data_IF_748587349792
#
_entry.id   IF_748587349792
#
_cell.length_a   1.000
_cell.length_b   1.000
_cell.length_c   1.000
_cell.angle_alpha   90.00
_cell.angle_beta   90.00
_cell.angle_gamma   90.00
#
_symmetry.space_group_name_H-M   'P 1'
#
loop_
_entity.id
_entity.type
_entity.pdbx_description
1 polymer ?
#
# COMPACT_ATOMS: atom_id res chain seq x y z
N UNK A 1 -47.01 46.78 -11.69
CA UNK A 1 -46.33 47.14 -12.69
C UNK A 1 -45.24 46.65 -13.29
N UNK A 2 -45.16 45.65 -13.59
CA UNK A 2 -44.25 45.36 -14.62
C UNK A 2 -44.04 43.77 -14.50
N UNK A 3 -44.62 43.23 -15.66
CA UNK A 3 -45.44 41.76 -15.84
C UNK A 3 -44.41 41.28 -16.95
N UNK A 4 -44.68 40.12 -17.61
CA UNK A 4 -43.60 39.26 -18.48
C UNK A 4 -42.46 38.87 -17.71
N UNK A 5 -41.98 36.93 -18.18
CA UNK A 5 -43.14 36.02 -18.71
C UNK A 5 -42.90 34.90 -17.93
N UNK A 6 -44.15 33.87 -18.44
CA UNK A 6 -43.97 32.90 -18.03
C UNK A 6 -43.49 31.57 -19.08
N UNK A 7 -43.01 30.64 -18.62
CA UNK A 7 -42.52 29.91 -19.67
C UNK A 7 -42.48 28.86 -19.29
N UNK A 8 -43.53 27.61 -19.99
CA UNK A 8 -43.91 26.14 -19.52
C UNK A 8 -42.73 25.67 -20.20
N UNK A 9 -42.13 24.65 -19.35
CA UNK A 9 -41.24 23.77 -19.93
C UNK A 9 -41.20 22.21 -18.99
N UNK A 10 -41.98 21.52 -19.84
CA UNK A 10 -41.49 19.77 -20.49
C UNK A 10 -41.20 19.21 -18.61
N UNK A 11 -42.29 17.77 -19.17
CA UNK A 11 -42.16 16.75 -17.91
C UNK A 11 -40.87 15.89 -18.37
N UNK A 12 -40.06 15.32 -17.43
CA UNK A 12 -38.79 14.47 -17.23
C UNK A 12 -39.48 13.71 -15.99
N UNK A 13 -39.06 12.46 -16.74
CA UNK A 13 -39.47 11.28 -15.48
C UNK A 13 -38.44 11.37 -14.55
N UNK A 14 -38.75 11.58 -13.17
CA UNK A 14 -38.36 11.02 -12.03
C UNK A 14 -37.78 9.58 -11.35
N UNK A 15 -36.37 9.30 -11.93
CA UNK A 15 -36.19 8.18 -11.41
C UNK A 15 -36.22 8.02 -9.64
N UNK A 16 -37.24 7.22 -8.81
CA UNK A 16 -36.97 7.33 -7.66
C UNK A 16 -35.97 6.55 -7.57
N UNK A 17 -34.75 6.61 -6.93
CA UNK A 17 -33.43 6.07 -6.83
C UNK A 17 -34.50 5.97 -4.93
N UNK A 18 -34.31 4.58 -4.09
CA UNK A 18 -34.87 4.26 -2.97
C UNK A 18 -33.08 4.90 -1.97
N UNK A 19 -33.54 5.77 -1.44
CA UNK A 19 -32.93 6.62 -0.87
C UNK A 19 -33.10 5.63 0.84
N UNK A 20 -33.88 5.24 0.87
CA UNK A 20 -34.06 4.50 2.46
C UNK A 20 -33.50 2.76 2.13
N UNK A 21 -33.02 2.33 1.44
CA UNK A 21 -32.39 1.69 1.50
C UNK A 21 -30.25 1.59 1.69
N UNK A 22 -30.10 2.72 0.28
CA UNK A 22 -28.84 3.39 0.95
C UNK A 22 -28.62 4.05 2.11
N UNK A 23 -29.70 4.02 2.79
CA UNK A 23 -29.43 4.86 4.18
C UNK A 23 -29.53 4.10 5.72
N UNK A 24 -30.08 2.38 5.15
CA UNK A 24 -29.92 1.46 6.02
C UNK A 24 -27.97 0.98 6.15
N UNK A 25 -28.02 0.70 4.24
CA UNK A 25 -26.92 0.13 4.36
C UNK A 25 -25.14 0.90 4.76
N UNK A 26 -25.30 2.23 4.93
CA UNK A 26 -24.32 3.43 4.97
C UNK A 26 -24.64 3.11 6.77
N UNK A 27 -25.79 3.28 7.06
CA UNK A 27 -25.59 2.62 8.79
C UNK A 27 -25.21 1.30 8.96
N UNK A 28 -25.61 0.52 8.54
CA UNK A 28 -24.76 -1.25 8.53
C UNK A 28 -23.42 -0.85 8.51
N UNK A 29 -22.80 -0.23 7.72
CA UNK A 29 -20.94 0.10 7.61
C UNK A 29 -20.77 0.77 8.30
N UNK A 30 -21.11 1.62 8.36
CA UNK A 30 -20.86 3.03 9.68
C UNK A 30 -20.24 2.11 11.45
N UNK A 31 -21.52 0.82 11.31
CA UNK A 31 -21.49 0.36 12.74
C UNK A 31 -20.81 -0.65 12.52
N UNK A 32 -20.55 -1.54 11.60
CA UNK A 32 -19.13 -2.36 11.33
C UNK A 32 -17.58 -1.92 11.47
N UNK A 33 -17.75 -0.25 11.23
CA UNK A 33 -16.38 0.12 10.91
C UNK A 33 -16.01 0.81 12.13
N UNK A 34 -16.75 1.27 13.30
CA UNK A 34 -16.91 1.88 14.17
C UNK A 34 -16.49 0.74 15.07
N UNK A 35 -16.99 -0.70 14.89
CA UNK A 35 -16.90 -2.03 16.14
C UNK A 35 -15.30 -2.46 15.62
N UNK A 36 -15.11 -2.56 14.51
CA UNK A 36 -13.56 -2.91 14.05
C UNK A 36 -12.84 -2.03 14.34
N UNK A 37 -12.84 -0.98 14.50
CA UNK A 37 -11.79 0.53 14.96
C UNK A 37 -11.66 0.40 16.27
N UNK A 38 -12.69 -0.11 17.35
CA UNK A 38 -12.98 -0.34 18.91
C UNK A 38 -12.18 -1.52 18.86
N UNK A 39 -12.37 -2.42 18.72
CA UNK A 39 -11.84 -4.14 18.61
C UNK A 39 -10.37 -3.70 18.68
N UNK A 40 -9.49 -3.38 17.52
CA UNK A 40 -8.44 -2.78 17.47
C UNK A 40 -7.50 -2.08 18.13
N UNK A 41 -8.39 -1.10 18.52
CA UNK A 41 -7.43 0.06 19.44
C UNK A 41 -8.04 0.13 21.02
N UNK A 42 -8.55 -1.20 21.54
CA UNK A 42 -8.96 -1.64 23.13
C UNK A 42 -9.24 -0.60 23.77
N UNK A 43 -9.66 0.39 23.47
CA UNK A 43 -10.21 2.02 23.85
C UNK A 43 -12.05 1.30 24.13
N UNK A 44 -12.42 1.99 25.37
CA UNK A 44 -13.66 2.64 25.63
C UNK A 44 -14.53 3.38 24.69
N UNK A 45 -15.44 2.71 23.98
CA UNK A 45 -16.65 3.50 22.85
C UNK A 45 -17.28 4.32 24.19
N UNK A 46 -17.10 5.24 23.46
CA UNK A 46 -18.14 6.50 24.05
C UNK A 46 -19.34 6.33 24.07
N UNK A 47 -20.00 7.12 25.68
CA UNK A 47 -21.48 6.49 25.79
C UNK A 47 -22.18 7.76 24.70
N UNK A 48 -22.54 7.17 23.49
CA UNK A 48 -23.60 7.87 22.85
C UNK A 48 -24.34 6.69 21.98
N UNK A 49 -25.14 5.61 22.13
CA UNK A 49 -25.78 5.12 21.98
C UNK A 49 -26.64 4.03 22.81
N UNK A 50 -27.60 4.22 23.66
CA UNK A 50 -28.54 3.16 24.37
C UNK A 50 -29.07 2.33 23.67
N UNK A 51 -29.21 2.29 22.19
CA UNK A 51 -29.85 1.41 21.22
C UNK A 51 -28.95 0.22 20.52
N UNK A 52 -27.76 0.76 20.76
CA UNK A 52 -26.39 -0.63 20.79
C UNK A 52 -26.50 -1.40 21.59
N UNK A 53 -26.52 -0.66 22.58
CA UNK A 53 -26.13 -1.55 24.37
C UNK A 53 -27.14 -3.26 24.05
N UNK A 54 -28.31 -2.83 23.70
CA UNK A 54 -29.34 -3.82 23.66
C UNK A 54 -28.81 -4.93 22.71
N UNK A 55 -28.37 -4.51 21.24
CA UNK A 55 -27.87 -5.76 20.45
C UNK A 55 -26.84 -6.36 21.26
N UNK A 56 -25.89 -5.65 21.73
CA UNK A 56 -24.68 -6.13 22.24
C UNK A 56 -24.17 -6.88 23.49
N UNK A 57 -25.74 -6.99 24.48
CA UNK A 57 -26.16 -8.20 25.36
C UNK A 57 -26.26 -9.13 25.12
N UNK A 58 -26.87 -9.86 23.62
CA UNK A 58 -26.96 -11.06 22.91
C UNK A 58 -26.02 -11.90 23.23
N UNK A 59 -25.77 -13.23 24.01
CA UNK A 59 -24.60 -13.98 24.17
C UNK A 59 -24.23 -14.82 22.85
N UNK A 60 -24.98 -14.67 21.93
CA UNK A 60 -24.47 -15.26 20.72
C UNK A 60 -23.35 -14.41 19.95
N UNK A 61 -23.59 -13.04 19.79
CA UNK A 61 -23.11 -11.74 19.05
C UNK A 61 -21.50 -11.89 19.84
N UNK A 62 -21.48 -12.25 21.46
CA UNK A 62 -20.05 -11.92 22.41
C UNK A 62 -19.57 -13.57 21.75
N UNK A 63 -20.19 -15.06 21.77
CA UNK A 63 -19.16 -15.71 21.32
C UNK A 63 -19.20 -15.90 19.72
N UNK A 64 -19.85 -14.91 18.73
CA UNK A 64 -19.44 -14.97 17.76
C UNK A 64 -17.87 -14.13 17.30
N UNK A 65 -18.16 -12.88 18.31
CA UNK A 65 -17.15 -12.14 17.79
C UNK A 65 -16.07 -12.79 18.52
N UNK A 66 -15.77 -13.65 19.58
CA UNK A 66 -14.89 -14.29 20.11
C UNK A 66 -14.39 -15.47 19.54
N UNK A 67 -14.84 -15.91 18.65
CA UNK A 67 -14.67 -16.68 17.62
C UNK A 67 -14.01 -16.57 16.37
N UNK A 68 -15.03 -15.56 16.19
CA UNK A 68 -13.98 -14.55 14.58
C UNK A 68 -12.79 -14.21 14.73
N UNK A 69 -12.50 -13.79 16.37
CA UNK A 69 -11.26 -13.04 16.00
C UNK A 69 -10.06 -13.86 17.08
N UNK A 70 -10.05 -15.09 17.55
CA UNK A 70 -9.53 -16.25 17.78
C UNK A 70 -9.41 -16.71 16.21
N UNK A 71 -10.19 -17.18 15.04
CA UNK A 71 -9.87 -17.43 14.10
C UNK A 71 -9.17 -16.79 12.98
N UNK A 72 -9.52 -15.19 13.25
CA UNK A 72 -8.28 -14.39 12.57
C UNK A 72 -6.93 -14.12 13.20
N UNK A 73 -7.16 -14.28 14.30
CA UNK A 73 -5.55 -13.95 15.23
C UNK A 73 -4.95 -15.69 14.74
N UNK A 74 -5.42 -16.93 14.57
CA UNK A 74 -4.76 -17.60 13.31
C UNK A 74 -4.44 -17.47 12.11
N UNK A 75 -5.64 -17.08 11.48
CA UNK A 75 -4.76 -17.15 10.26
C UNK A 75 -4.38 -15.66 9.55
N UNK A 76 -3.56 -14.83 10.72
CA UNK A 76 -2.90 -13.83 10.45
C UNK A 76 -1.11 -13.91 11.14
N UNK A 77 -1.56 -15.33 12.17
CA UNK A 77 -0.05 -15.66 12.26
C UNK A 77 0.38 -16.53 11.90
N UNK A 78 -0.74 -17.46 11.28
CA UNK A 78 0.24 -18.40 9.70
C UNK A 78 0.44 -17.52 8.90
N UNK A 79 -0.07 -16.36 8.09
CA UNK A 79 0.57 -15.13 7.58
C UNK A 79 2.01 -14.94 7.42
N UNK A 80 1.81 -14.35 8.58
CA UNK A 80 3.70 -14.45 9.58
C UNK A 80 4.34 -14.83 9.23
N UNK A 81 4.44 -16.72 9.91
CA UNK A 81 4.61 -17.74 9.80
C UNK A 81 5.61 -17.74 8.28
N UNK A 82 4.67 -17.91 7.32
CA UNK A 82 4.88 -18.54 6.03
C UNK A 82 5.77 -17.21 5.33
N UNK A 83 5.61 -16.13 5.54
CA UNK A 83 6.18 -14.63 5.40
C UNK A 83 7.26 -14.47 5.51
N UNK A 84 7.76 -15.31 6.91
CA UNK A 84 9.20 -15.26 7.46
C UNK A 84 9.88 -16.13 6.92
N UNK A 85 9.09 -17.32 7.05
CA UNK A 85 10.07 -18.44 6.21
C UNK A 85 10.57 -18.31 4.46
N UNK A 86 10.01 -17.50 3.65
CA UNK A 86 9.85 -16.86 2.43
C UNK A 86 10.85 -15.63 2.59
N UNK A 87 10.78 -15.14 3.66
CA UNK A 87 12.10 -13.86 3.92
C UNK A 87 13.79 -14.77 3.94
N UNK A 88 13.04 -16.20 4.94
CA UNK A 88 14.74 -16.98 5.35
C UNK A 88 15.06 -17.48 4.45
N UNK A 89 14.09 -18.03 3.65
CA UNK A 89 14.82 -18.70 1.68
C UNK A 89 15.05 -18.12 1.31
N UNK A 90 14.62 -17.05 1.00
CA UNK A 90 15.31 -16.26 0.23
C UNK A 90 16.43 -15.12 0.80
N UNK A 91 16.49 -15.06 1.94
CA UNK A 91 18.07 -14.61 2.11
C UNK A 91 19.21 -16.02 2.16
N UNK A 92 18.48 -16.98 2.67
CA UNK A 92 19.61 -18.13 2.43
C UNK A 92 20.13 -18.83 1.09
N UNK A 93 19.16 -18.37 0.17
CA UNK A 93 19.46 -18.15 -1.50
C UNK A 93 20.28 -17.20 -1.96
N UNK A 94 20.26 -16.31 -1.11
CA UNK A 94 21.35 -14.52 -1.58
C UNK A 94 22.33 -14.92 -0.97
N UNK A 95 22.54 -15.41 0.39
CA UNK A 95 23.94 -15.75 1.12
C UNK A 95 24.90 -16.48 0.03
N UNK A 96 24.74 -17.32 -0.68
CA UNK A 96 25.79 -17.67 -1.36
C UNK A 96 26.69 -18.72 -0.95
N UNK A 97 26.35 -19.48 0.05
CA UNK A 97 27.12 -20.25 0.68
C UNK A 97 27.09 -22.29 0.51
N UNK A 98 27.26 -22.02 -0.99
CA UNK A 98 27.35 -23.65 -1.81
C UNK A 98 28.61 -24.51 -0.71
N UNK A 99 28.22 -24.82 0.37
CA UNK A 99 29.22 -25.73 0.78
C UNK A 99 29.70 -26.87 0.12
N UNK A 100 30.77 -26.46 -0.48
CA UNK A 100 32.15 -27.15 -1.38
C UNK A 100 32.58 -27.89 0.01
N UNK A 101 32.44 -29.39 -0.03
CA UNK A 101 32.86 -30.78 0.94
C UNK A 101 34.25 -30.48 0.97
N UNK A 102 34.93 -29.82 1.63
CA UNK A 102 36.73 -29.87 1.56
C UNK A 102 36.73 -31.27 2.26
N UNK A 103 37.12 -32.46 1.87
CA UNK A 103 38.25 -33.25 2.46
C UNK A 103 39.32 -32.75 3.65
N UNK A 104 38.98 -33.34 5.05
CA UNK A 104 39.74 -33.21 6.44
C UNK A 104 41.12 -33.43 5.90
N UNK A 105 42.65 -32.47 5.90
CA UNK A 105 43.65 -32.85 6.15
C UNK A 105 44.36 -32.13 7.57
N UNK A 106 44.42 -32.69 8.54
CA UNK A 106 44.51 -31.91 9.69
C UNK A 106 46.46 -31.68 9.93
N UNK A 107 46.94 -30.40 10.52
CA UNK A 107 48.41 -30.61 11.22
C UNK A 107 47.87 -29.39 12.47
N UNK A 108 48.21 -30.11 13.66
CA UNK A 108 48.51 -28.98 14.72
C UNK A 108 49.06 -27.81 14.85
N UNK A 109 48.75 -26.75 15.61
CA UNK A 109 49.12 -25.99 16.76
C UNK A 109 48.10 -24.67 17.11
N UNK A 110 48.44 -24.42 18.54
CA UNK A 110 48.77 -24.27 19.74
C UNK A 110 49.23 -23.17 19.86
N UNK A 111 48.70 -22.98 21.33
CA UNK A 111 48.85 -21.52 22.12
C UNK A 111 48.37 -20.14 21.35
N UNK A 112 48.43 -19.12 22.27
CA UNK A 112 48.39 -19.05 24.32
C UNK A 112 47.83 -17.54 24.68
N UNK A 113 47.14 -17.24 25.55
CA UNK A 113 47.42 -16.49 26.57
C UNK A 113 46.84 -14.77 26.21
N UNK A 114 46.09 -14.12 27.32
CA UNK A 114 46.42 -12.82 28.10
C UNK A 114 46.05 -11.72 27.32
N UNK A 115 45.09 -11.00 27.67
CA UNK A 115 44.78 -10.37 28.86
C UNK A 115 44.79 -8.38 29.42
N UNK A 116 44.19 -8.00 29.25
CA UNK A 116 44.92 -6.34 29.77
C UNK A 116 45.02 -5.55 28.76
N UNK A 117 44.64 -4.29 29.04
CA UNK A 117 43.99 -3.05 30.16
C UNK A 117 44.36 -1.76 29.50
N UNK A 118 42.97 -0.88 29.66
CA UNK A 118 43.18 0.85 30.10
C UNK A 118 44.53 1.10 30.20
N UNK A 119 44.42 2.67 30.58
CA UNK A 119 44.10 4.23 29.68
C UNK A 119 44.53 5.55 29.37
N UNK A 120 44.05 6.56 28.93
CA UNK A 120 44.24 7.61 29.24
C UNK A 120 45.31 8.38 28.53
N UNK A 121 46.24 9.32 28.10
CA UNK A 121 44.68 10.71 28.71
C UNK A 121 45.39 12.15 27.38
N UNK A 122 44.92 13.04 27.41
CA UNK A 122 45.45 14.19 26.39
C UNK A 122 44.25 15.40 26.72
N UNK A 123 44.80 16.48 27.62
CA UNK A 123 44.17 17.84 27.64
C UNK A 123 45.11 18.59 26.88
N UNK A 124 44.62 20.01 26.36
CA UNK A 124 45.45 21.07 26.56
C UNK A 124 44.39 21.95 25.60
N UNK A 125 43.60 23.56 25.70
CA UNK A 125 43.69 24.50 25.98
C UNK A 125 44.53 25.92 25.46
N UNK A 126 43.93 26.95 24.96
CA UNK A 126 44.15 28.48 24.46
C UNK A 126 43.76 28.44 23.30
N UNK A 127 43.45 29.50 22.87
CA UNK A 127 42.95 31.26 23.58
C UNK A 127 42.08 31.99 22.49
N UNK A 128 41.77 33.14 23.21
CA UNK A 128 40.94 34.33 22.45
C UNK A 128 41.69 35.55 22.80
N UNK A 129 41.70 36.72 22.04
CA UNK A 129 39.79 37.11 21.45
C UNK A 129 40.57 37.98 20.47
N UNK A 130 39.24 38.75 19.42
CA UNK A 130 39.46 39.57 18.64
C UNK A 130 38.25 40.99 18.77
N UNK A 131 37.85 41.42 19.05
CA UNK A 131 36.78 42.44 18.68
C UNK A 131 36.56 42.84 17.21
N UNK A 132 35.36 43.09 16.76
CA UNK A 132 35.62 43.83 15.70
C UNK A 132 33.62 44.63 16.02
N UNK A 133 33.37 45.52 15.52
CA UNK A 133 32.13 46.43 15.42
C UNK A 133 31.59 46.55 14.51
N UNK A 134 30.03 46.61 14.23
CA UNK A 134 29.09 47.68 13.37
C UNK A 134 28.77 46.35 12.74
N UNK A 135 27.48 47.13 11.35
CA UNK A 135 26.00 48.01 12.25
C UNK A 135 25.07 47.28 11.24
N UNK A 136 23.91 47.83 11.84
CA UNK A 136 22.36 47.30 11.54
C UNK A 136 22.29 46.68 10.13
N UNK A 137 21.07 46.54 10.19
CA UNK A 137 20.46 45.74 9.09
C UNK A 137 18.74 45.45 9.30
N UNK A 138 18.04 46.70 9.48
CA UNK A 138 16.36 46.53 9.30
C UNK A 138 16.25 46.75 8.21
N UNK A 139 15.60 45.44 7.56
CA UNK A 139 14.64 45.49 6.12
C UNK A 139 14.11 44.75 6.25
N UNK A 140 12.32 44.41 6.16
CA UNK A 140 11.45 44.44 5.52
C UNK A 140 11.07 42.80 5.02
N UNK A 141 10.71 41.95 5.73
CA UNK A 141 9.74 40.65 5.28
C UNK A 141 8.82 41.07 5.18
N UNK A 142 8.17 42.34 4.36
CA UNK A 142 6.83 42.00 3.90
C UNK A 142 6.73 42.25 2.46
N UNK A 143 6.92 40.82 1.50
CA UNK A 143 6.60 40.82 0.41
C UNK A 143 6.19 39.33 -0.26
N UNK A 144 5.85 38.62 0.48
CA UNK A 144 6.06 36.87 0.02
C UNK A 144 4.44 36.44 0.48
N UNK A 145 3.65 36.78 0.17
CA UNK A 145 2.24 36.45 -0.23
C UNK A 145 1.51 37.86 -1.01
N UNK A 146 1.83 37.94 -2.83
CA UNK A 146 1.07 38.56 -3.35
C UNK A 146 1.26 38.58 -4.47
N UNK A 147 1.70 37.18 -5.39
CA UNK A 147 1.74 36.92 -6.53
C UNK A 147 1.23 35.44 -7.10
N UNK A 148 0.16 35.27 -6.92
CA UNK A 148 -0.21 34.32 -7.70
C UNK A 148 -2.28 33.95 -7.61
N UNK A 149 -2.46 34.74 -7.86
CA UNK A 149 -4.12 35.12 -7.97
C UNK A 149 -4.60 35.75 -9.40
N UNK A 150 -4.38 35.16 -10.95
CA UNK A 150 -5.07 35.86 -12.03
C UNK A 150 -4.79 34.68 -13.00
N UNK A 151 -5.42 33.83 -13.19
CA UNK A 151 -5.49 33.03 -14.15
C UNK A 151 -7.00 32.48 -13.79
N UNK A 152 -8.09 32.54 -14.29
CA UNK A 152 -8.73 32.22 -15.17
C UNK A 152 -9.80 31.16 -15.08
N UNK A 153 -10.77 31.42 -14.70
CA UNK A 153 -11.73 29.67 -14.56
C UNK A 153 -12.03 29.91 -16.45
N UNK A 154 -11.67 28.67 -16.36
CA UNK A 154 -12.12 28.77 -17.99
C UNK A 154 -13.30 26.97 -17.59
N UNK A 155 -13.71 27.22 -18.49
CA UNK A 155 -14.87 26.17 -18.54
C UNK A 155 -14.22 24.94 -19.04
N UNK A 156 -14.79 23.41 -17.65
CA UNK A 156 -14.50 22.13 -18.36
C UNK A 156 -15.45 22.12 -19.57
N UNK A 157 -13.75 21.43 -20.42
CA UNK A 157 -14.43 20.61 -21.94
C UNK A 157 -15.43 18.96 -20.93
N UNK A 158 -16.56 19.06 -21.73
CA UNK A 158 -17.10 17.62 -21.78
C UNK A 158 -16.08 16.35 -22.24
N UNK A 159 -16.26 15.12 -21.53
CA UNK A 159 -15.63 14.21 -21.84
C UNK A 159 -16.39 13.45 -23.67
N UNK A 160 -15.51 14.35 -24.56
CA UNK A 160 -16.28 13.92 -26.05
C UNK A 160 -15.65 12.25 -25.93
N UNK A 161 -16.09 11.68 -26.37
CA UNK A 161 -16.50 10.15 -26.70
C UNK A 161 -15.69 9.97 -28.26
N UNK A 162 -14.50 8.81 -28.59
CA UNK A 162 -13.95 9.08 -29.75
C UNK A 162 -13.17 7.58 -29.36
N UNK A 163 -13.72 6.60 -29.45
CA UNK A 163 -13.82 5.93 -31.21
C UNK A 163 -14.23 4.68 -30.92
N UNK A 164 -14.81 3.71 -32.52
CA UNK A 164 -15.83 3.12 -32.60
C UNK A 164 -16.28 1.57 -32.73
N UNK A 165 -17.40 1.29 -32.56
CA UNK A 165 -17.69 0.32 -32.92
C UNK A 165 -17.29 -1.06 -33.79
N UNK A 166 -16.61 -2.43 -33.25
CA UNK A 166 -15.66 -3.53 -34.07
C UNK A 166 -17.22 -3.97 -34.93
N UNK A 167 -17.44 -3.59 -36.05
CA UNK A 167 -18.28 -4.95 -36.79
C UNK A 167 -18.03 -6.41 -36.65
N UNK A 168 -19.40 -7.20 -36.14
CA UNK A 168 -19.66 -8.75 -36.40
C UNK A 168 -20.02 -8.94 -37.57
N UNK A 169 -19.30 -9.29 -38.69
CA UNK A 169 -20.34 -10.60 -39.59
C UNK A 169 -19.40 -10.87 -40.72
N UNK A 170 -19.92 -11.93 -41.44
CA UNK A 170 -18.97 -13.30 -41.76
C UNK A 170 -18.81 -13.42 -43.05
N UNK A 171 -17.70 -13.95 -44.08
CA UNK A 171 -17.09 -14.79 -44.66
C UNK A 171 -16.12 -15.25 -44.84
N UNK A 172 -16.05 -16.44 -45.02
CA UNK A 172 -16.01 -17.38 -46.90
C UNK A 172 -15.01 -17.44 -47.22
N UNK A 173 -14.21 -18.03 -47.62
CA UNK A 173 -13.72 -18.60 -49.31
C UNK A 173 -12.31 -18.25 -50.03
N UNK A 174 -11.57 -18.88 -49.95
CA UNK A 174 -10.87 -19.05 -51.17
C UNK A 174 -8.97 -18.45 -50.88
N UNK A 175 -7.99 -19.43 -51.43
CA UNK A 175 -7.26 -19.72 -52.10
C UNK A 175 -6.40 -18.67 -52.59
N UNK A 176 -4.83 -19.19 -51.77
CA UNK A 176 -3.50 -19.15 -52.79
C UNK A 176 -2.50 -19.15 -52.68
N UNK A 177 -2.06 -20.53 -52.87
CA UNK A 177 -0.17 -21.04 -52.92
C UNK A 177 0.64 -20.09 -52.49
N UNK A 178 2.11 -21.61 -52.44
CA UNK A 178 3.28 -21.75 -52.64
C UNK A 178 3.99 -21.20 -51.34
N UNK A 179 4.99 -22.52 -51.14
CA UNK A 179 5.97 -23.03 -52.07
C UNK A 179 6.62 -24.36 -51.40
N UNK A 180 6.32 -25.20 -51.96
CA UNK A 180 7.34 -26.45 -51.98
C UNK A 180 9.09 -26.64 -51.52
N UNK A 181 9.42 -27.54 -50.98
CA UNK A 181 10.38 -28.35 -52.57
C UNK A 181 10.17 -29.71 -51.76
N UNK A 182 10.61 -30.56 -52.81
CA UNK A 182 10.57 -32.03 -53.36
C UNK A 182 11.48 -32.57 -52.68
N UNK A 183 11.54 -33.68 -52.19
CA UNK A 183 12.35 -35.28 -52.40
C UNK A 183 11.41 -36.35 -52.70
N UNK A 184 11.29 -36.98 -53.76
CA UNK A 184 11.73 -37.58 -54.88
C UNK A 184 12.80 -39.04 -54.30
N UNK A 185 12.16 -39.81 -54.20
CA UNK A 185 12.25 -41.67 -54.86
C UNK A 185 11.32 -41.96 -55.33
N UNK A 186 11.60 -42.18 -56.40
CA UNK A 186 11.57 -43.14 -57.49
C UNK A 186 10.47 -44.72 -57.15
N UNK A 187 9.59 -44.67 -58.02
CA UNK A 187 8.62 -46.42 -57.82
C UNK A 187 8.88 -46.60 -60.02
N UNK A 188 9.87 -47.48 -60.15
CA UNK A 188 9.65 -48.43 -61.26
C UNK A 188 8.57 -49.25 -61.62
N UNK A 189 7.68 -48.07 -62.89
CA UNK A 189 6.84 -49.13 -63.73
C UNK A 189 7.45 -50.28 -64.23
N UNK A 190 7.59 -51.12 -64.96
CA UNK A 190 7.05 -51.92 -66.04
C UNK A 190 8.33 -51.73 -66.96
N UNK A 191 8.95 -53.04 -67.58
CA UNK A 191 8.17 -53.81 -68.79
C UNK A 191 7.95 -55.17 -69.12
N UNK A 192 7.10 -55.69 -69.73
CA UNK A 192 7.41 -57.11 -69.62
C UNK A 192 8.28 -57.24 -71.06
N UNK A 193 8.78 -58.69 -71.43
CA UNK A 193 8.91 -59.14 -72.85
C UNK A 193 9.00 -61.19 -72.09
N UNK A 194 8.18 -61.32 -73.11
CA UNK A 194 8.37 -63.06 -73.10
C UNK A 194 9.39 -63.62 -74.56
N UNK A 195 10.22 -64.29 -74.21
CA UNK A 195 10.11 -65.22 -75.20
C UNK A 195 10.25 -67.44 -74.62
N UNK A 196 9.23 -67.91 -75.97
CA UNK A 196 9.76 -68.77 -76.92
C UNK A 196 10.29 -70.39 -76.14
N UNK A 197 9.41 -71.05 -76.18
CA UNK A 197 9.54 -72.74 -76.73
C UNK A 197 10.98 -73.02 -76.87
N UNK A 198 10.58 -73.91 -76.09
CA UNK A 198 11.12 -75.53 -76.39
C UNK A 198 10.33 -76.62 -75.72
N UNK A 199 9.77 -77.53 -76.74
CA UNK A 199 9.36 -78.40 -76.69
C UNK A 199 10.72 -80.04 -76.72
N UNK A 200 11.02 -80.21 -74.74
CA UNK A 200 11.91 -81.26 -74.80
C UNK A 200 10.95 -82.59 -74.15
N UNK A 201 10.51 -83.37 -75.40
CA UNK A 201 10.20 -85.05 -75.13
C UNK A 201 11.35 -85.99 -74.50
N UNK A 202 10.95 -86.12 -73.53
CA UNK A 202 11.72 -87.57 -72.81
C UNK A 202 10.93 -87.91 -71.91
N UNK A 203 10.80 -89.54 -72.56
CA UNK A 203 10.18 -90.77 -71.93
C UNK A 203 11.73 -90.93 -70.81
N UNK A 204 10.99 -91.01 -70.11
CA UNK A 204 11.83 -92.48 -69.26
C UNK A 204 10.90 -93.46 -68.18
N UNK A 205 10.38 -94.01 -68.17
CA UNK A 205 9.67 -95.05 -67.32
C UNK A 205 10.86 -95.27 -66.07
N UNK A 206 10.20 -95.70 -64.86
CA UNK A 206 10.81 -96.26 -63.46
C UNK A 206 10.89 -95.37 -62.47
N UNK A 207 9.96 -95.63 -61.49
CA UNK A 207 9.87 -95.71 -60.21
C UNK A 207 8.80 -94.64 -59.36
N UNK A 208 7.62 -95.74 -59.20
CA UNK A 208 6.97 -95.19 -58.43
C UNK A 208 6.52 -94.62 -57.29
N UNK A 209 7.72 -95.02 -56.37
CA UNK A 209 7.90 -95.35 -54.93
C UNK A 209 8.50 -93.63 -54.28
N UNK A 210 9.65 -93.43 -55.25
CA UNK A 210 10.32 -91.82 -54.58
C UNK A 210 9.29 -90.61 -54.81
N UNK A 211 8.31 -90.29 -56.03
CA UNK A 211 7.50 -89.48 -56.15
C UNK A 211 6.61 -89.40 -54.98
N UNK A 212 6.09 -90.62 -54.04
CA UNK A 212 4.98 -90.43 -53.39
C UNK A 212 5.45 -90.08 -52.17
N UNK A 213 6.59 -90.12 -51.22
CA UNK A 213 7.27 -89.98 -50.25
C UNK A 213 7.93 -88.51 -50.71
N UNK A 214 7.88 -87.54 -51.61
CA UNK A 214 8.53 -86.15 -51.77
C UNK A 214 7.10 -85.49 -51.98
N UNK A 215 5.96 -85.89 -52.55
CA UNK A 215 4.60 -85.35 -52.80
C UNK A 215 3.67 -84.93 -51.35
N UNK A 216 3.94 -86.22 -50.23
CA UNK A 216 3.63 -86.04 -49.01
C UNK A 216 4.24 -84.94 -48.01
N UNK A 217 5.66 -85.12 -48.40
CA UNK A 217 6.66 -83.81 -47.78
C UNK A 217 6.42 -82.60 -48.28
N UNK A 218 6.51 -82.20 -49.79
CA UNK A 218 5.40 -80.94 -50.13
C UNK A 218 4.13 -80.79 -49.75
N UNK A 219 3.62 -82.11 -49.54
CA UNK A 219 2.18 -81.97 -48.99
C UNK A 219 1.91 -80.87 -46.96
N UNK A 220 3.14 -81.56 -46.49
CA UNK A 220 3.26 -81.55 -45.22
C UNK A 220 3.88 -80.09 -45.15
N UNK A 221 4.87 -79.24 -45.96
CA UNK A 221 5.46 -78.34 -46.18
C UNK A 221 4.25 -77.03 -46.72
N UNK A 222 3.35 -77.35 -47.53
CA UNK A 222 2.43 -76.30 -47.80
C UNK A 222 1.27 -76.05 -46.63
N UNK A 223 0.97 -77.09 -45.70
CA UNK A 223 0.16 -77.39 -44.64
C UNK A 223 1.21 -76.25 -43.86
N UNK A 224 2.46 -76.31 -43.64
CA UNK A 224 3.05 -75.73 -42.74
C UNK A 224 3.52 -73.94 -43.29
N UNK A 225 3.60 -73.88 -44.29
CA UNK A 225 3.40 -72.52 -44.82
C UNK A 225 2.41 -71.91 -44.78
N UNK A 226 0.94 -72.53 -44.55
CA UNK A 226 0.07 -72.04 -44.49
C UNK A 226 -0.82 -71.77 -43.21
N UNK A 227 -0.25 -72.68 -42.31
CA UNK A 227 -0.05 -72.00 -40.60
C UNK A 227 0.70 -71.01 -40.29
N UNK A 228 1.92 -71.20 -40.61
CA UNK A 228 2.93 -70.05 -40.67
C UNK A 228 2.20 -68.45 -41.54
N UNK A 229 1.45 -68.54 -42.55
CA UNK A 229 0.87 -67.44 -42.88
C UNK A 229 -0.02 -67.05 -42.06
N UNK A 230 -0.92 -67.87 -41.42
CA UNK A 230 -2.13 -67.49 -41.09
C UNK A 230 -1.91 -67.11 -39.58
N UNK A 231 -0.84 -67.65 -39.40
CA UNK A 231 -0.39 -67.16 -37.88
C UNK A 231 0.68 -65.81 -37.88
N UNK A 232 1.02 -65.45 -39.11
CA UNK A 232 1.74 -64.07 -38.87
C UNK A 232 0.42 -62.85 -39.42
N UNK A 233 -0.42 -63.19 -40.19
CA UNK A 233 -1.79 -62.91 -40.88
C UNK A 233 -2.59 -62.38 -39.31
N UNK A 234 -2.64 -63.31 -38.35
CA UNK A 234 -3.05 -62.98 -36.86
C UNK A 234 -2.19 -61.69 -35.99
N UNK A 235 -1.18 -61.98 -36.38
CA UNK A 235 0.19 -61.05 -36.16
C UNK A 235 -0.30 -59.62 -36.19
N UNK A 236 0.05 -59.50 -37.18
CA UNK A 236 -0.66 -58.23 -38.60
C UNK A 236 -1.97 -57.81 -38.09
N UNK A 237 -2.95 -58.52 -37.63
CA UNK A 237 -3.82 -57.83 -37.21
C UNK A 237 -4.15 -57.56 -36.22
N UNK A 238 -3.89 -58.22 -35.39
CA UNK A 238 -3.27 -57.56 -33.69
C UNK A 238 -2.38 -56.91 -33.60
N UNK A 239 -1.72 -56.34 -34.36
CA UNK A 239 -0.95 -55.05 -34.75
C UNK A 239 -1.36 -53.79 -34.75
N UNK A 240 -2.07 -53.95 -36.11
CA UNK A 240 -2.94 -53.03 -36.75
C UNK A 240 -4.21 -52.77 -35.44
N UNK A 241 -4.89 -53.49 -34.70
CA UNK A 241 -5.50 -52.76 -33.97
C UNK A 241 -5.02 -52.22 -32.95
N UNK A 242 -3.96 -52.42 -32.41
CA UNK A 242 -2.75 -51.83 -31.04
C UNK A 242 -2.71 -50.76 -31.95
N UNK A 243 -2.19 -50.51 -33.47
CA UNK A 243 -1.37 -49.12 -33.85
C UNK A 243 -2.89 -48.18 -33.81
N UNK A 244 -4.05 -48.55 -34.41
CA UNK A 244 -5.68 -47.83 -34.46
C UNK A 244 -5.65 -47.20 -32.80
N UNK A 245 -5.42 -47.99 -32.11
CA UNK A 245 -5.89 -47.66 -30.19
C UNK A 245 -4.88 -46.59 -29.85
N UNK A 246 -3.29 -46.82 -30.37
CA UNK A 246 -2.78 -45.77 -29.61
C UNK A 246 -2.64 -44.47 -30.89
N UNK A 247 -3.02 -44.63 -32.07
CA UNK A 247 -3.03 -43.57 -33.00
C UNK A 247 -4.54 -42.66 -32.47
N UNK A 248 -5.74 -43.77 -31.85
CA UNK A 248 -6.66 -43.13 -31.41
C UNK A 248 -6.47 -41.92 -29.48
N UNK A 249 -5.79 -42.75 -28.89
CA UNK A 249 -5.02 -42.23 -27.53
C UNK A 249 -4.17 -40.83 -28.22
N UNK A 250 -3.42 -41.08 -29.23
CA UNK A 250 -2.50 -39.73 -29.20
C UNK A 250 -3.16 -38.40 -29.59
N UNK A 251 -4.55 -38.85 -30.37
CA UNK A 251 -5.44 -37.83 -30.96
C UNK A 251 -6.16 -37.18 -30.13
N UNK A 252 -6.13 -38.02 -28.90
CA UNK A 252 -6.96 -37.54 -27.95
C UNK A 252 -5.91 -36.45 -27.00
N UNK A 253 -4.92 -37.20 -26.87
CA UNK A 253 -3.75 -36.04 -26.27
C UNK A 253 -3.46 -34.96 -26.68
N UNK A 254 -3.36 -34.94 -27.93
CA UNK A 254 -2.92 -33.71 -28.64
C UNK A 254 -4.40 -32.60 -28.63
N UNK A 255 -5.72 -33.31 -28.74
CA UNK A 255 -6.71 -32.23 -29.09
C UNK A 255 -6.34 -31.84 -27.19
N UNK A 256 -6.15 -32.26 -25.66
CA UNK A 256 -6.52 -31.91 -24.45
C UNK A 256 -5.34 -31.52 -24.56
N UNK A 257 -3.55 -31.19 -25.16
CA UNK A 257 -2.94 -30.09 -25.05
C UNK A 257 -3.06 -28.93 -25.56
N UNK A 258 -3.91 -28.77 -27.00
CA UNK A 258 -4.50 -27.82 -27.59
C UNK A 258 -5.22 -26.81 -26.62
N UNK A 259 -6.72 -27.72 -26.01
CA UNK A 259 -7.45 -27.11 -25.10
C UNK A 259 -6.52 -26.71 -24.02
N UNK A 260 -5.58 -26.70 -22.86
CA UNK A 260 -4.98 -26.54 -22.35
C UNK A 260 -3.72 -25.37 -22.61
N UNK A 261 -3.22 -25.28 -23.67
CA UNK A 261 -2.84 -24.21 -24.38
C UNK A 261 -3.56 -23.29 -24.54
N UNK A 262 -4.67 -22.63 -24.73
CA UNK A 262 -5.95 -21.80 -25.31
C UNK A 262 -6.50 -21.30 -23.81
N UNK A 263 -6.13 -22.07 -22.93
CA UNK A 263 -6.61 -21.95 -21.08
C UNK A 263 -4.85 -21.16 -20.68
N UNK A 264 -4.12 -21.74 -21.11
CA UNK A 264 -2.89 -21.18 -20.95
C UNK A 264 -2.56 -19.66 -21.11
N UNK A 265 -2.99 -19.62 -22.79
CA UNK A 265 -2.87 -18.06 -23.34
C UNK A 265 -3.76 -17.31 -22.97
N UNK A 266 -4.91 -17.76 -22.54
CA UNK A 266 -6.04 -16.65 -21.56
C UNK A 266 -5.64 -16.09 -20.44
N UNK A 267 -4.88 -17.08 -19.57
CA UNK A 267 -4.60 -16.88 -18.08
C UNK A 267 -3.67 -15.80 -18.21
N UNK A 268 -2.40 -16.25 -19.02
CA UNK A 268 -1.21 -15.12 -19.30
C UNK A 268 -1.99 -14.16 -19.88
N UNK A 269 -2.96 -13.58 -20.61
CA UNK A 269 -3.79 -12.66 -20.42
C UNK A 269 -4.22 -11.99 -19.63
N UNK A 270 -4.85 -12.25 -18.77
CA UNK A 270 -5.68 -11.96 -17.86
C UNK A 270 -4.41 -11.86 -16.25
N UNK A 271 -3.47 -12.40 -16.46
CA UNK A 271 -2.13 -11.67 -15.39
C UNK A 271 -1.42 -10.41 -16.49
N UNK A 272 -1.18 -10.28 -17.61
CA UNK A 272 -1.09 -8.84 -18.05
C UNK A 272 -1.99 -7.99 -17.26
N UNK A 273 -3.61 -7.94 -17.49
CA UNK A 273 -4.05 -7.22 -17.14
C UNK A 273 -3.86 -6.87 -15.98
N UNK A 274 -3.89 -8.06 -14.99
CA UNK A 274 -3.67 -8.12 -13.45
C UNK A 274 -2.75 -6.65 -13.46
N UNK A 275 -1.54 -7.26 -13.73
CA UNK A 275 -0.10 -6.83 -13.95
C UNK A 275 -0.12 -5.34 -14.23
N UNK A 276 -1.25 -4.71 -15.20
CA UNK A 276 -0.93 -3.03 -15.42
C UNK A 276 -2.27 -2.55 -14.55
N UNK A 277 -3.10 -3.34 -13.77
CA UNK A 277 -3.84 -2.82 -13.07
C UNK A 277 -2.88 -2.52 -11.64
N UNK A 278 -2.34 -3.32 -11.31
CA UNK A 278 -1.59 -3.30 -10.27
C UNK A 278 -0.41 -1.59 -9.88
N UNK A 279 0.09 -2.12 -10.92
CA UNK A 279 1.34 -0.67 -11.84
C UNK A 279 0.52 0.96 -11.70
N UNK A 280 -1.55 0.88 -12.13
CA UNK A 280 -1.78 2.01 -11.74
C UNK A 280 -2.10 1.96 -10.46
N UNK A 281 -2.88 1.11 -9.72
CA UNK A 281 -2.86 1.30 -8.40
C UNK A 281 -1.97 1.94 -7.37
N UNK A 282 -0.64 1.36 -7.61
CA UNK A 282 0.73 1.85 -6.76
C UNK A 282 0.97 3.22 -7.56
N UNK A 283 0.78 3.58 -8.37
CA UNK A 283 1.12 5.14 -9.14
C UNK A 283 -0.03 6.03 -7.96
N UNK A 284 -1.53 5.59 -8.53
CA UNK A 284 -2.39 6.46 -7.43
C UNK A 284 -2.34 6.17 -6.24
N UNK A 285 -1.76 4.94 -5.44
CA UNK A 285 -1.40 5.49 -4.25
C UNK A 285 -0.54 6.22 -4.06
N UNK A 286 1.48 6.33 -4.71
CA UNK A 286 2.06 7.24 -4.65
C UNK A 286 1.50 8.30 -4.42
N UNK A 287 0.54 9.00 -5.67
CA UNK A 287 -0.20 10.48 -5.40
C UNK A 287 -0.75 10.91 -4.29
N UNK A 288 -1.61 9.71 -4.13
CA UNK A 288 -2.94 10.25 -2.59
C UNK A 288 -1.61 10.30 -1.76
N UNK A 289 -0.73 9.54 -1.63
CA UNK A 289 0.05 9.55 -0.34
C UNK A 289 0.89 10.72 0.05
N UNK A 290 1.53 11.66 -1.38
CA UNK A 290 2.11 12.75 -1.77
C UNK A 290 1.04 13.94 -1.18
N UNK A 291 -0.27 14.10 -1.70
CA UNK A 291 -1.45 14.53 -1.25
C UNK A 291 -1.75 14.85 -0.22
N UNK A 292 -2.17 14.05 0.60
CA UNK A 292 -2.23 13.65 1.94
C UNK A 292 -0.78 14.26 3.04
N UNK A 293 0.29 14.08 2.61
CA UNK A 293 1.41 14.61 3.10
C UNK A 293 1.50 16.26 3.48
N UNK A 294 1.27 16.60 1.80
CA UNK A 294 1.09 18.18 1.80
C UNK A 294 0.15 18.88 2.46
N UNK A 295 -1.07 18.43 2.60
CA UNK A 295 -2.73 18.69 3.16
C UNK A 295 -1.84 18.69 4.52
N UNK A 296 -1.50 17.87 5.33
CA UNK A 296 -1.10 17.39 6.53
C UNK A 296 0.07 18.84 7.14
N UNK A 297 0.91 19.14 6.43
CA UNK A 297 1.53 20.10 6.53
C UNK A 297 1.02 21.35 6.40
N UNK A 298 0.07 21.29 5.27
CA UNK A 298 -0.45 23.04 5.26
C UNK A 298 -1.59 23.31 6.37
N UNK A 299 -2.64 21.89 7.18
CA UNK A 299 -2.95 21.78 8.03
C UNK A 299 -2.40 22.42 9.34
N UNK A 300 -0.93 21.97 9.83
CA UNK A 300 0.06 22.08 10.60
C UNK A 300 -0.06 23.45 10.66
N UNK A 301 0.50 24.05 9.65
CA UNK A 301 1.12 25.29 9.42
C UNK A 301 -0.28 26.28 9.73
N UNK A 302 -1.70 25.85 9.25
CA UNK A 302 -2.74 26.72 9.69
C UNK A 302 -2.96 27.02 10.52
N UNK A 303 -2.88 26.07 11.70
CA UNK A 303 -3.08 25.73 12.83
C UNK A 303 -2.46 26.39 13.75
N UNK A 304 -1.20 26.30 13.35
CA UNK A 304 -0.16 26.98 14.35
C UNK A 304 -0.59 28.19 13.78
N UNK A 305 -0.26 28.91 12.77
CA UNK A 305 -0.87 30.31 12.06
C UNK A 305 -2.21 31.10 13.06
N UNK A 306 -3.04 30.69 13.55
CA UNK A 306 -4.35 30.52 14.10
C UNK A 306 -4.11 30.91 15.32
N UNK A 307 -3.07 30.03 15.97
CA UNK A 307 -3.22 29.89 17.60
C UNK A 307 -2.19 30.67 17.95
N UNK A 308 -1.32 31.27 17.05
CA UNK A 308 -0.41 32.41 17.26
C UNK A 308 -1.24 33.96 18.27
N UNK A 309 -2.43 34.20 18.19
CA UNK A 309 -3.10 35.09 18.35
C UNK A 309 -4.01 34.57 19.82
N UNK A 310 -3.63 33.29 20.20
CA UNK A 310 -4.23 32.51 21.72
C UNK A 310 -3.39 33.14 22.54
N UNK A 311 -3.58 33.21 24.08
CA UNK A 311 -2.86 32.27 24.98
C UNK A 311 -3.80 31.74 25.61
N UNK A 312 -3.33 30.81 26.50
CA UNK A 312 -3.80 30.04 27.64
C UNK A 312 -3.13 30.55 28.71
N UNK A 313 -4.56 31.26 29.87
CA UNK A 313 -4.22 31.19 31.41
C UNK A 313 -5.16 30.13 32.05
N UNK A 314 -4.19 29.41 32.85
CA UNK A 314 -4.15 28.26 33.94
C UNK A 314 -3.92 29.09 35.25
N UNK A 315 -4.89 28.28 36.12
CA UNK A 315 -5.50 28.44 37.68
C UNK A 315 -6.46 29.63 37.64
N UNK A 316 -6.83 30.10 36.87
CA UNK A 316 -8.18 30.63 37.14
C UNK A 316 -9.45 30.00 37.48
N UNK A 317 -10.12 30.24 38.81
CA UNK A 317 -10.79 29.80 39.61
C UNK A 317 -12.33 29.11 38.87
N UNK A 318 -12.49 27.77 38.81
CA UNK A 318 -14.36 27.73 37.73
C UNK A 318 -15.31 28.26 39.17
N UNK A 319 -16.27 29.00 38.70
CA UNK A 319 -17.21 29.19 39.25
C UNK A 319 -18.80 29.02 38.70
N UNK A 320 -19.82 28.49 39.05
CA UNK A 320 -20.92 28.15 38.17
C UNK A 320 -21.29 29.46 37.90
N UNK A 321 -21.93 29.45 36.41
CA UNK A 321 -22.06 30.75 35.59
C UNK A 321 -21.16 31.83 35.95
N UNK A 322 -19.98 31.19 35.63
CA UNK A 322 -18.94 32.63 35.90
C UNK A 322 -19.02 33.37 34.47
N UNK A 323 -18.84 34.46 34.28
CA UNK A 323 -18.40 35.51 33.01
C UNK A 323 -17.02 35.02 33.11
N UNK A 324 -16.42 34.13 32.38
CA UNK A 324 -15.13 33.76 31.87
C UNK A 324 -14.27 35.00 31.11
N UNK A 325 -14.88 35.86 30.31
CA UNK A 325 -14.12 37.09 29.77
C UNK A 325 -14.41 38.02 30.39
N UNK A 326 -15.29 38.55 31.41
CA UNK A 326 -15.14 39.35 32.44
C UNK A 326 -14.09 38.87 32.86
N UNK A 327 -13.65 38.07 34.04
CA UNK A 327 -12.82 37.69 34.56
C UNK A 327 -11.19 37.69 33.91
N UNK A 328 -10.72 37.15 32.91
CA UNK A 328 -10.29 37.13 32.10
C UNK A 328 -9.42 38.40 31.31
N UNK A 329 -10.42 39.52 31.52
CA UNK A 329 -10.19 40.65 31.03
C UNK A 329 -9.59 41.23 32.64
N UNK A 330 -10.26 40.99 33.34
CA UNK A 330 -10.00 41.58 34.81
C UNK A 330 -8.18 41.45 35.05
N UNK A 331 -7.88 40.11 35.07
CA UNK A 331 -6.78 39.28 34.94
C UNK A 331 -5.44 40.11 34.05
N UNK A 332 -6.27 40.51 33.00
CA UNK A 332 -5.26 41.03 32.39
C UNK A 332 -4.63 42.05 32.26
N UNK A 333 -6.01 43.60 32.98
CA UNK A 333 -5.92 45.05 33.50
C UNK A 333 -4.74 44.52 34.39
N UNK A 334 -4.44 43.31 35.26
CA UNK A 334 -3.65 43.66 36.21
C UNK A 334 -2.16 43.63 35.79
N UNK A 335 -2.21 42.81 34.83
CA UNK A 335 -0.92 42.20 34.03
C UNK A 335 -0.29 43.25 33.00
N UNK A 336 -1.25 43.83 32.59
CA UNK A 336 -0.62 45.04 31.70
C UNK A 336 -1.62 46.44 32.26
N UNK A 337 -1.57 46.96 33.00
CA UNK A 337 -1.93 48.38 33.73
C UNK A 337 -2.13 49.17 32.21
N UNK A 338 -1.03 49.31 31.72
CA UNK A 338 -0.88 50.52 30.67
C UNK A 338 -1.85 50.62 29.54
N UNK A 339 -2.31 49.27 29.08
CA UNK A 339 -3.39 49.13 28.13
C UNK A 339 -4.96 48.70 28.43
N UNK A 340 -5.28 48.93 29.38
CA UNK A 340 -6.37 48.59 30.65
C UNK A 340 -7.81 48.94 29.90
N UNK A 341 -7.79 50.03 29.20
CA UNK A 341 -8.96 50.65 28.47
C UNK A 341 -9.05 50.00 27.36
N UNK A 342 -7.87 49.41 26.95
CA UNK A 342 -7.84 48.92 25.03
C UNK A 342 -8.43 47.51 25.32
N UNK A 343 -8.46 46.50 26.65
CA UNK A 343 -8.19 44.47 26.81
C UNK A 343 -9.66 44.55 26.45
N UNK A 344 -10.63 44.96 26.94
CA UNK A 344 -12.11 44.70 26.73
C UNK A 344 -12.38 44.65 24.84
N UNK A 345 -11.92 45.54 24.13
CA UNK A 345 -11.88 45.64 22.87
C UNK A 345 -10.91 44.55 21.87
N UNK A 346 -9.66 44.20 22.38
CA UNK A 346 -8.55 43.36 22.11
C UNK A 346 -8.61 42.29 22.16
N UNK A 347 -9.51 42.21 23.54
CA UNK A 347 -10.25 40.19 23.64
C UNK A 347 -11.82 40.00 23.01
N UNK A 348 -11.49 39.24 22.06
CA UNK A 348 -11.97 38.75 20.84
C UNK A 348 -13.21 37.37 21.84
N UNK A 349 -12.54 36.35 21.76
CA UNK A 349 -13.03 35.18 22.01
C UNK A 349 -12.02 34.36 23.24
N UNK A 350 -12.93 34.43 24.38
CA UNK A 350 -12.47 33.75 25.70
C UNK A 350 -13.55 32.37 25.92
N UNK A 351 -13.26 31.09 26.00
CA UNK A 351 -13.26 30.27 26.37
C UNK A 351 -12.92 28.99 27.33
N UNK A 352 -13.33 28.14 28.00
CA UNK A 352 -12.34 27.05 28.95
C UNK A 352 -12.04 25.64 28.02
N UNK A 353 -11.01 25.59 28.34
CA UNK A 353 -10.81 24.22 27.90
C UNK A 353 -10.53 23.23 27.79
N UNK A 354 -11.91 22.06 27.25
CA UNK A 354 -12.15 20.94 27.66
C UNK A 354 -13.67 20.84 28.16
N UNK A 355 -14.00 19.54 28.66
CA UNK A 355 -14.91 19.00 29.84
C UNK A 355 -15.02 19.92 31.25
N UNK A 356 -15.24 19.73 32.29
CA UNK A 356 -14.89 20.20 33.51
C UNK A 356 -14.42 18.26 34.67
N UNK A 357 -13.62 19.06 35.38
CA UNK A 357 -12.97 17.84 36.19
C UNK A 357 -12.95 18.24 37.66
N UNK A 358 -13.43 17.64 38.75
CA UNK A 358 -13.44 18.03 39.74
C UNK A 358 -11.88 18.57 40.58
N UNK A 359 -10.79 17.88 40.45
CA UNK A 359 -10.04 17.98 40.81
C UNK A 359 -8.87 18.83 40.13
N UNK A 360 -9.16 19.44 39.21
CA UNK A 360 -8.61 20.38 37.82
C UNK A 360 -9.27 21.29 37.45
N UNK A 361 -8.85 22.10 37.26
CA UNK A 361 -9.21 24.21 37.08
C UNK A 361 -8.39 23.84 35.63
N UNK A 362 -9.80 24.16 34.57
CA UNK A 362 -9.01 23.96 33.41
C UNK A 362 -8.74 25.34 33.15
N UNK A 363 -7.77 25.18 31.52
CA UNK A 363 -7.18 26.52 31.09
C UNK A 363 -8.59 27.41 30.36
N UNK A 364 -8.40 28.74 30.68
CA UNK A 364 -8.73 29.82 29.98
C UNK A 364 -8.33 29.93 28.36
N UNK A 365 -8.46 29.43 27.36
CA UNK A 365 -7.91 30.46 25.80
C UNK A 365 -8.77 31.35 25.59
N UNK A 366 -8.08 32.23 25.82
CA UNK A 366 -7.87 34.04 25.26
C UNK A 366 -7.60 34.14 23.93
N UNK A 367 -8.16 34.52 22.88
CA UNK A 367 -8.20 35.18 21.47
C UNK A 367 -8.07 36.43 21.43
N UNK A 368 -6.65 37.23 20.92
CA UNK A 368 -6.76 38.48 20.87
C UNK A 368 -6.93 39.01 19.18
N UNK A 369 -7.49 39.99 18.95
CA UNK A 369 -8.03 40.77 17.97
C UNK A 369 -6.78 41.51 17.19
N UNK A 370 -5.66 41.94 18.27
CA UNK A 370 -4.36 42.70 18.09
C UNK A 370 -3.31 41.53 18.89
N UNK A 371 -2.30 41.34 17.68
CA UNK A 371 -1.30 40.52 17.99
C UNK A 371 -0.22 41.21 18.72
N UNK A 372 0.10 42.50 18.77
CA UNK A 372 0.86 43.23 19.27
C UNK A 372 1.02 43.27 20.73
N UNK A 373 -0.60 43.58 20.86
CA UNK A 373 -0.62 43.81 22.45
C UNK A 373 -1.37 42.35 23.04
N UNK A 374 -1.49 41.20 22.62
CA UNK A 374 -1.04 40.12 22.89
C UNK A 374 0.15 39.59 23.29
N UNK A 375 1.11 40.42 22.13
CA UNK A 375 2.55 39.87 22.73
C UNK A 375 3.38 40.70 23.89
N UNK A 376 2.77 42.19 24.08
CA UNK A 376 2.88 42.88 25.06
C UNK A 376 2.82 42.26 26.45
N UNK A 377 1.27 41.51 26.98
CA UNK A 377 0.71 41.37 27.84
C UNK A 377 1.75 39.95 28.31
N UNK A 378 2.43 38.73 27.12
CA UNK A 378 2.77 37.92 26.90
C UNK A 378 4.71 37.98 27.84
N UNK A 379 4.64 39.19 27.32
CA UNK A 379 6.15 39.61 27.94
C UNK A 379 5.82 39.55 29.12
N UNK A 380 4.87 41.08 29.80
CA UNK A 380 4.71 41.74 31.37
C UNK A 380 4.26 40.33 31.89
N UNK A 381 3.69 39.15 31.44
CA UNK A 381 3.21 38.39 32.20
C UNK A 381 4.22 37.09 32.94
N UNK A 382 5.14 37.21 32.35
CA UNK A 382 7.01 36.94 32.67
C UNK A 382 7.37 36.77 33.89
N UNK A 383 6.77 38.48 34.25
CA UNK A 383 7.62 38.54 35.42
C UNK A 383 6.41 39.07 36.55
N UNK A 384 5.52 38.59 36.02
CA UNK A 384 3.98 39.64 36.69
C UNK A 384 4.11 38.81 38.53
N UNK A 385 4.01 39.77 39.23
CA UNK A 385 3.98 39.59 40.58
C UNK A 385 2.26 38.66 41.20
N UNK A 386 1.67 39.69 40.44
CA UNK A 386 0.53 39.21 40.30
C UNK A 386 -0.33 38.19 40.27
N UNK A 387 0.29 37.86 39.27
CA UNK A 387 0.04 35.85 38.63
C UNK A 387 0.88 34.97 39.66
N UNK A 388 1.67 35.20 39.68
CA UNK A 388 2.40 34.79 40.81
C UNK A 388 1.97 34.38 42.49
N UNK A 389 1.17 35.05 42.86
CA UNK A 389 0.37 35.55 44.18
C UNK A 389 -0.64 34.77 44.08
N UNK A 390 -1.59 34.93 42.76
CA UNK A 390 -2.79 33.97 42.67
C UNK A 390 -2.51 32.80 42.26
N UNK A 391 -1.53 31.98 41.93
CA UNK A 391 -1.21 30.84 41.28
C UNK A 391 -1.43 30.53 40.19
N UNK A 392 -1.73 32.06 39.24
CA UNK A 392 -1.95 31.99 37.72
C UNK A 392 -0.79 31.94 36.63
N UNK A 393 -1.11 31.00 35.35
CA UNK A 393 0.21 31.34 34.81
C UNK A 393 -0.53 31.52 33.40
N UNK A 394 0.17 32.75 32.87
CA UNK A 394 -0.01 32.92 31.18
C UNK A 394 0.65 31.73 30.41
N UNK A 395 -0.11 31.22 29.45
CA UNK A 395 0.91 30.44 28.68
C UNK A 395 1.02 30.22 27.22
N UNK A 396 1.46 30.17 25.93
CA UNK A 396 1.41 30.56 24.72
C UNK A 396 0.45 28.95 24.25
N UNK A 397 -0.24 29.33 23.47
CA UNK A 397 -1.15 28.08 22.76
C UNK A 397 -0.75 28.11 21.87
N UNK A 398 0.10 26.75 21.82
CA UNK A 398 0.97 25.96 21.46
C UNK A 398 0.07 24.23 20.44
N UNK A 399 0.41 24.06 19.20
CA UNK A 399 0.09 22.75 18.34
C UNK A 399 0.86 21.51 19.17
N UNK A 400 -0.15 20.57 18.93
CA UNK A 400 0.94 18.91 19.78
C UNK A 400 2.34 18.90 19.18
N UNK A 401 2.52 18.93 18.09
CA UNK A 401 3.84 19.46 17.20
C UNK A 401 4.61 19.88 17.80
N UNK A 402 4.09 21.50 17.71
CA UNK A 402 5.27 22.61 18.12
C UNK A 402 5.37 22.18 20.00
N UNK A 403 4.64 21.94 20.78
CA UNK A 403 5.13 21.29 21.71
C UNK A 403 5.92 20.38 22.16
N UNK A 404 5.76 19.13 21.01
CA UNK A 404 7.02 17.94 21.23
C UNK A 404 8.22 18.67 20.96
N UNK A 405 8.02 19.38 19.49
CA UNK A 405 9.45 20.24 18.92
C UNK A 405 10.04 20.59 20.11
N UNK A 406 9.56 21.58 21.09
CA UNK A 406 10.01 21.95 23.03
C UNK A 406 10.73 21.48 23.11
N UNK A 407 9.54 19.62 23.19
CA UNK A 407 10.11 19.13 24.27
C UNK A 407 11.86 18.10 24.12
N UNK A 408 11.54 18.27 22.69
CA UNK A 408 12.71 17.65 22.42
C UNK A 408 14.80 18.70 22.46
N UNK A 409 13.85 20.00 22.04
CA UNK A 409 14.97 21.06 22.30
C UNK A 409 15.52 21.34 23.94
N UNK A 410 14.64 21.15 24.70
CA UNK A 410 14.41 21.33 26.20
C UNK A 410 15.47 21.22 26.83
N UNK A 411 16.15 20.12 26.45
CA UNK A 411 17.67 19.85 27.38
C UNK A 411 18.40 20.85 26.59
N UNK A 412 18.78 20.83 25.58
CA UNK A 412 19.66 21.62 24.71
C UNK A 412 19.90 23.18 24.88
N UNK A 413 18.27 23.89 25.62
CA UNK A 413 18.23 24.86 26.13
C UNK A 413 18.94 25.33 27.45
N UNK A 414 18.34 24.21 28.18
CA UNK A 414 18.38 23.95 29.15
C UNK A 414 19.64 23.79 29.74
N UNK A 415 20.94 22.90 29.07
CA UNK A 415 21.92 23.22 29.16
C UNK A 415 23.38 24.49 28.46
N UNK A 416 22.62 24.67 27.61
CA UNK A 416 22.98 26.66 27.55
C UNK A 416 22.48 27.55 28.63
N UNK A 417 21.96 27.30 29.13
CA UNK A 417 21.01 28.10 30.36
C UNK A 417 22.19 28.14 31.72
N UNK A 418 22.68 26.77 31.52
CA UNK A 418 23.15 26.12 33.08
C UNK A 418 24.85 26.70 32.91
N UNK A 419 25.14 26.67 31.25
CA UNK A 419 26.43 27.38 30.76
C UNK A 419 26.89 28.98 30.65
N UNK A 420 25.10 29.82 31.33
CA UNK A 420 24.81 31.32 31.42
C UNK A 420 24.97 32.02 29.92
N UNK A 421 25.06 30.60 29.03
CA UNK A 421 24.25 31.05 27.19
C UNK A 421 23.07 31.97 28.04
N UNK A 422 22.33 32.85 26.68
CA UNK A 422 20.82 33.73 26.41
C UNK A 422 20.38 32.32 25.28
N UNK A 423 19.50 31.66 25.72
CA UNK A 423 18.95 30.37 25.45
C UNK A 423 17.38 30.95 25.93
N UNK A 424 16.42 31.13 24.50
CA UNK A 424 15.21 31.30 24.81
C UNK A 424 14.16 30.70 23.43
N UNK A 425 13.04 30.16 24.03
CA UNK A 425 11.89 29.90 23.19
C UNK A 425 11.41 30.65 22.32
N UNK A 426 10.31 31.19 21.13
CA UNK A 426 10.23 31.70 20.12
C UNK A 426 9.14 31.26 19.32
N UNK A 427 7.87 30.76 19.62
CA UNK A 427 6.81 29.83 19.21
C UNK A 427 7.66 28.50 19.33
N UNK A 428 7.53 27.50 18.13
CA UNK A 428 8.29 26.63 18.01
C UNK A 428 9.93 26.12 18.34
N UNK A 429 10.25 27.14 18.27
CA UNK A 429 11.97 27.39 17.53
C UNK A 429 12.68 27.80 19.03
N UNK A 430 13.61 27.38 18.98
CA UNK A 430 14.40 27.61 19.79
C UNK A 430 15.66 28.65 19.55
N UNK A 431 16.61 29.40 20.43
CA UNK A 431 17.58 30.08 20.12
C UNK A 431 18.05 30.09 21.39
N UNK A 432 19.82 30.12 21.13
CA UNK A 432 21.33 30.32 22.10
C UNK A 432 22.04 31.14 21.41
N UNK A 433 22.11 32.11 22.05
CA UNK A 433 22.79 33.30 21.77
C UNK A 433 23.03 34.20 20.27
N UNK A 434 21.31 33.80 20.08
CA UNK A 434 20.68 34.71 18.92
C UNK A 434 20.93 33.63 17.67
N UNK A 435 21.29 32.45 18.06
CA UNK A 435 21.55 31.40 16.80
C UNK A 435 20.66 30.60 16.93
N UNK A 436 19.76 30.20 15.89
CA UNK A 436 18.49 28.97 16.28
C UNK A 436 19.10 27.29 16.00
N UNK A 437 18.70 27.10 17.03
CA UNK A 437 19.19 25.40 17.28
C UNK A 437 18.24 24.04 16.71
N UNK A 438 18.31 23.38 16.04
CA UNK A 438 17.57 22.08 15.59
C UNK A 438 17.96 21.06 16.45
N UNK A 439 16.44 20.10 16.18
CA UNK A 439 16.83 18.97 17.28
C UNK A 439 17.87 17.77 16.77
N UNK A 440 18.65 17.07 17.47
CA UNK A 440 19.73 16.46 17.09
C UNK A 440 18.97 15.38 15.68
#
# INVERSE_FOLDING_TARGET
MLDLHAASCSDQPTVKVDTDKQRSDCLYITSITCLLTTVASGAPCCEHSSRVRSVLHNPIVSEMSKTLGEQLKADYQVNICELNYLISEVKNNMTGKTKRKKSKAGVNAKAATEASSFPSSGSANVEEPATLQTPALQANMHDYLGAQLHSGISEDPEPTSLFPPLPISPAATSSATAASPAASYDTPSSPGISPAAKQGRFEHAILPDITATMLSEFSALKLLVIDKADATQSLITKNSVAIAEVRAEVQENANQLNALKMTLDQTCGELLLLKDRVVDLETQSSAVTKTVAAQASRLSLLESYSRRWNLILRGLEEKDQQDVRGEAIRVLQRVLPEARDQLPDVVDTVHRLGPRRPDTTRGVIIQFARRQLRDAIWRAAKNSTFLKANNMKLAEDLTAEDREKRRRLWPLVENARKENKVAFFRGSRAFVDGTEIFPP
#
